data_IF_629134967419
#
_entry.id   IF_629134967419
#
_cell.length_a   1.000
_cell.length_b   1.000
_cell.length_c   1.000
_cell.angle_alpha   90.00
_cell.angle_beta   90.00
_cell.angle_gamma   90.00
#
_symmetry.space_group_name_H-M   'P 1'
#
loop_
_entity.id
_entity.type
_entity.pdbx_description
1 polymer ?
#
# COMPACT_ATOMS: atom_id res chain seq x y z
N UNK A 1 -20.24 -7.24 7.42
CA UNK A 1 -19.48 -8.59 7.02
C UNK A 1 -19.64 -9.34 8.47
N UNK A 2 -19.73 -8.90 9.79
CA UNK A 2 -19.65 -10.14 10.83
C UNK A 2 -20.60 -10.69 11.22
N UNK A 3 -22.15 -10.78 10.42
CA UNK A 3 -22.78 -11.80 10.46
C UNK A 3 -22.94 -12.66 9.19
N UNK A 4 -22.33 -12.49 8.08
CA UNK A 4 -22.22 -13.14 7.36
C UNK A 4 -21.84 -14.21 7.02
N UNK A 5 -22.39 -15.43 7.30
CA UNK A 5 -21.71 -16.82 7.40
C UNK A 5 -21.31 -17.38 6.42
N UNK A 6 -21.18 -16.62 4.98
CA UNK A 6 -20.44 -17.47 3.77
C UNK A 6 -18.84 -16.83 3.47
N UNK A 7 -18.61 -16.12 4.79
CA UNK A 7 -17.57 -15.68 5.11
C UNK A 7 -16.82 -15.97 6.03
N UNK A 8 -15.35 -16.48 5.93
CA UNK A 8 -14.34 -16.57 7.39
C UNK A 8 -14.49 -15.34 8.20
N UNK A 9 -14.90 -15.64 9.48
CA UNK A 9 -14.00 -14.57 10.04
C UNK A 9 -13.20 -13.80 10.37
N UNK A 10 -13.20 -12.89 10.21
CA UNK A 10 -11.94 -11.92 9.80
C UNK A 10 -11.31 -11.29 11.16
N UNK A 11 -9.92 -12.10 10.99
CA UNK A 11 -9.25 -11.47 11.94
C UNK A 11 -7.64 -10.49 11.90
N UNK A 12 -7.90 -9.29 12.53
CA UNK A 12 -6.46 -8.85 12.61
C UNK A 12 -5.35 -9.13 13.05
N UNK A 13 -4.52 -10.06 12.71
CA UNK A 13 -3.25 -10.56 13.45
C UNK A 13 -2.12 -9.02 13.59
N UNK A 14 -2.56 -9.09 14.90
CA UNK A 14 -1.81 -7.64 15.60
C UNK A 14 -0.76 -7.72 15.74
N UNK A 15 0.15 -8.16 14.84
CA UNK A 15 2.05 -8.32 14.89
C UNK A 15 2.47 -7.26 15.14
N UNK A 16 2.20 -6.16 15.30
CA UNK A 16 2.63 -4.67 14.78
C UNK A 16 2.95 -3.86 14.22
N UNK A 17 3.49 -2.59 13.65
CA UNK A 17 3.81 -2.17 12.96
C UNK A 17 4.87 -0.93 13.35
N UNK A 18 6.14 -2.00 12.98
CA UNK A 18 7.65 -0.58 14.16
C UNK A 18 8.08 0.00 12.57
N UNK A 19 8.51 1.39 12.99
CA UNK A 19 9.30 2.06 12.47
C UNK A 19 10.89 2.13 13.19
N UNK A 20 11.67 2.42 11.91
CA UNK A 20 12.63 2.25 13.06
C UNK A 20 14.18 3.60 12.09
N UNK A 21 14.27 4.40 13.48
CA UNK A 21 15.47 5.42 13.28
C UNK A 21 16.45 5.51 13.11
N UNK A 22 17.09 5.78 12.01
CA UNK A 22 18.99 5.60 12.11
C UNK A 22 19.73 7.22 12.78
N UNK A 23 18.99 8.01 12.26
CA UNK A 23 19.03 9.49 12.43
C UNK A 23 18.24 9.84 12.98
N UNK A 24 18.94 11.15 13.84
CA UNK A 24 17.89 12.37 14.92
C UNK A 24 16.73 13.17 13.97
N UNK A 25 16.72 13.27 13.16
CA UNK A 25 16.19 13.67 12.28
C UNK A 25 14.66 13.19 12.12
N UNK A 26 14.77 11.97 11.65
CA UNK A 26 13.61 10.87 11.93
C UNK A 26 13.02 10.02 13.08
N UNK A 27 13.95 10.06 14.23
CA UNK A 27 13.82 9.89 15.71
C UNK A 27 12.80 10.95 16.45
N UNK A 28 12.96 12.39 15.73
CA UNK A 28 12.45 13.40 16.54
C UNK A 28 10.94 14.14 15.47
N UNK A 29 10.71 13.25 14.21
CA UNK A 29 9.80 12.92 13.54
C UNK A 29 8.51 12.31 14.48
N UNK A 30 9.34 10.85 14.71
CA UNK A 30 8.43 9.72 15.08
C UNK A 30 8.28 10.05 16.78
N UNK A 31 8.77 10.75 17.35
CA UNK A 31 8.62 11.46 19.17
C UNK A 31 7.46 12.48 18.99
N UNK A 32 7.28 12.97 17.61
CA UNK A 32 6.30 14.46 17.41
C UNK A 32 5.05 13.52 16.73
N UNK A 33 5.24 12.11 15.90
CA UNK A 33 4.05 11.68 15.42
C UNK A 33 3.22 11.21 16.66
N UNK A 34 4.19 10.06 17.53
CA UNK A 34 3.41 9.66 18.88
C UNK A 34 3.21 10.48 19.82
N UNK A 35 3.14 11.91 19.82
CA UNK A 35 2.23 13.07 20.48
C UNK A 35 0.89 12.74 19.80
N UNK A 36 0.82 12.94 18.91
CA UNK A 36 0.13 13.11 17.98
C UNK A 36 -1.54 11.95 18.33
N UNK A 37 -0.31 10.85 17.75
CA UNK A 37 -1.00 9.73 17.76
C UNK A 37 -1.78 9.16 19.48
N UNK A 38 -1.03 9.17 20.36
CA UNK A 38 -1.30 9.18 21.96
C UNK A 38 -2.45 10.03 22.06
N UNK A 39 -2.78 11.30 21.36
CA UNK A 39 -3.68 12.38 21.71
C UNK A 39 -4.85 12.08 21.36
N UNK A 40 -5.19 11.40 20.14
CA UNK A 40 -5.98 10.72 19.26
C UNK A 40 -6.29 9.07 19.73
N UNK A 41 -5.74 8.53 20.93
CA UNK A 41 -6.06 7.20 21.55
C UNK A 41 -5.22 6.16 20.87
N UNK A 42 -4.19 6.00 20.08
CA UNK A 42 -3.35 5.34 19.73
C UNK A 42 -2.24 4.81 20.54
N UNK A 43 -2.14 3.26 20.52
CA UNK A 43 -0.96 2.93 22.05
C UNK A 43 0.18 2.86 21.48
N UNK A 44 0.88 3.52 20.36
CA UNK A 44 2.01 3.74 19.72
C UNK A 44 3.09 4.52 21.15
N UNK A 45 4.08 3.20 21.49
CA UNK A 45 5.56 3.21 21.71
C UNK A 45 6.49 3.71 21.25
N UNK A 46 7.01 4.64 22.03
CA UNK A 46 8.82 4.71 21.74
C UNK A 46 9.76 3.32 22.41
N UNK A 47 10.66 3.04 21.51
CA UNK A 47 11.48 1.95 21.61
C UNK A 47 12.98 2.68 21.77
N UNK A 48 13.86 2.82 22.67
CA UNK A 48 15.38 2.54 22.57
C UNK A 48 15.54 1.48 21.68
N UNK A 49 16.92 1.50 21.69
CA UNK A 49 17.41 0.40 20.82
C UNK A 49 17.53 -0.99 21.45
N UNK A 50 18.41 -0.86 23.11
CA UNK A 50 17.87 -1.51 24.32
C UNK A 50 16.82 -2.82 24.58
N UNK A 51 15.58 -1.66 24.38
CA UNK A 51 14.51 -2.14 24.50
C UNK A 51 13.83 -2.78 23.19
N UNK A 52 13.79 -2.37 22.02
CA UNK A 52 13.99 -3.07 20.34
C UNK A 52 14.46 -4.31 21.09
N UNK A 53 15.82 -4.53 21.09
CA UNK A 53 17.07 -5.68 21.11
C UNK A 53 16.40 -7.16 22.58
N UNK A 54 15.33 -6.21 23.73
CA UNK A 54 15.26 -7.07 24.78
C UNK A 54 13.97 -7.74 24.07
N UNK A 55 13.06 -7.05 23.41
CA UNK A 55 11.26 -7.14 23.29
C UNK A 55 11.66 -8.05 21.55
N UNK A 56 13.15 -7.88 20.68
CA UNK A 56 12.95 -8.84 19.30
C UNK A 56 14.04 -9.00 19.37
N UNK A 57 14.89 -9.58 19.67
CA UNK A 57 16.46 -10.26 19.76
C UNK A 57 16.73 -10.12 18.49
N UNK A 58 16.54 -10.73 17.19
CA UNK A 58 16.70 -10.76 16.03
C UNK A 58 16.78 -9.96 15.39
N UNK A 59 16.80 -8.68 15.86
CA UNK A 59 17.22 -7.09 14.81
C UNK A 59 18.71 -6.81 15.12
N UNK A 60 19.28 -6.39 14.57
CA UNK A 60 20.56 -5.82 14.73
C UNK A 60 20.26 -4.38 15.05
N UNK A 61 20.25 -3.67 15.95
CA UNK A 61 20.15 -2.18 16.03
C UNK A 61 21.46 -1.02 16.17
N UNK A 62 22.80 -1.11 15.80
CA UNK A 62 23.61 -0.90 16.06
C UNK A 62 23.20 0.52 15.66
N UNK A 63 22.48 0.84 14.21
CA UNK A 63 22.58 2.11 13.32
C UNK A 63 21.60 2.72 14.04
N UNK A 64 20.80 2.32 15.35
CA UNK A 64 19.25 2.39 15.30
C UNK A 64 19.40 3.62 16.71
N UNK A 65 18.70 4.55 16.22
CA UNK A 65 18.54 5.86 17.43
C UNK A 65 17.07 5.71 18.11
N UNK A 66 16.10 4.97 17.13
CA UNK A 66 14.92 5.00 18.21
C UNK A 66 14.08 4.12 17.23
N UNK A 67 13.14 3.30 18.19
CA UNK A 67 11.63 2.77 17.50
C UNK A 67 10.57 3.16 17.78
N UNK A 68 9.39 3.05 17.10
CA UNK A 68 7.82 3.48 16.95
C UNK A 68 7.09 1.93 16.57
N UNK A 69 6.51 1.46 17.68
CA UNK A 69 5.43 0.70 17.29
C UNK A 69 4.06 0.80 18.00
N UNK A 70 2.95 -0.18 17.42
CA UNK A 70 2.28 -0.37 18.10
C UNK A 70 1.45 -1.68 17.51
N UNK A 71 1.15 -2.38 18.79
CA UNK A 71 0.41 -3.30 18.97
C UNK A 71 -1.09 -3.72 18.93
N UNK A 72 -1.89 -2.66 19.59
CA UNK A 72 -3.12 -2.55 19.27
C UNK A 72 -4.14 -2.65 18.09
N UNK A 73 -4.22 -3.57 17.73
CA UNK A 73 -5.39 -3.66 16.31
C UNK A 73 -4.35 -3.29 15.08
N UNK A 74 -3.21 -3.40 15.31
CA UNK A 74 -2.50 -2.89 14.43
C UNK A 74 -1.56 -3.91 13.91
N UNK A 75 -1.81 -4.14 12.00
CA UNK A 75 -1.12 -5.79 11.67
C UNK A 75 -1.56 -6.12 10.64
N UNK A 76 -2.17 -6.98 10.28
CA UNK A 76 -2.64 -7.95 8.94
C UNK A 76 -3.89 -8.40 9.04
N UNK A 77 -4.67 -8.11 7.81
CA UNK A 77 -5.98 -8.74 7.91
C UNK A 77 -6.01 -9.55 6.15
N UNK A 78 -6.59 -10.51 6.03
CA UNK A 78 -7.04 -10.88 4.46
C UNK A 78 -7.66 -9.89 3.85
N UNK A 79 -7.09 -8.84 3.15
CA UNK A 79 -7.65 -8.27 2.31
C UNK A 79 -8.66 -8.93 0.87
N UNK A 80 -8.26 -10.05 0.25
CA UNK A 80 -8.71 -10.86 -0.45
C UNK A 80 -10.61 -11.26 0.19
N UNK A 81 -10.57 -11.69 1.06
CA UNK A 81 -11.92 -11.61 1.43
C UNK A 81 -12.27 -10.96 2.17
N UNK A 82 -12.25 -9.09 1.78
CA UNK A 82 -12.97 -8.20 2.16
C UNK A 82 -13.46 -8.33 1.06
N UNK A 83 -12.14 -8.26 -0.16
CA UNK A 83 -12.43 -7.47 -1.54
C UNK A 83 -13.72 -8.30 -1.68
N UNK A 84 -13.68 -9.85 -1.74
CA UNK A 84 -14.55 -11.00 -2.54
C UNK A 84 -15.54 -10.40 -1.97
N UNK A 85 -15.68 -9.93 -0.23
CA UNK A 85 -17.21 -10.03 0.21
C UNK A 85 -18.05 -8.67 -0.05
N UNK A 86 -17.37 -7.46 -0.58
CA UNK A 86 -17.27 -6.35 -0.54
C UNK A 86 -18.00 -6.29 -2.24
N UNK A 87 -17.10 -6.81 -3.45
CA UNK A 87 -17.96 -7.57 -4.56
C UNK A 87 -19.29 -7.87 -4.43
N UNK A 88 -19.08 -8.78 -4.19
CA UNK A 88 -20.48 -10.18 -3.90
C UNK A 88 -21.78 -9.11 -3.44
N UNK A 89 -21.43 -8.19 -2.25
CA UNK A 89 -22.56 -7.35 -1.57
C UNK A 89 -23.22 -6.48 -2.94
N UNK A 90 -21.88 -6.00 -3.33
CA UNK A 90 -22.31 -4.58 -4.15
C UNK A 90 -23.09 -5.32 -5.39
N UNK A 91 -23.06 -6.54 -5.69
CA UNK A 91 -23.87 -7.28 -6.84
C UNK A 91 -24.95 -7.70 -6.43
N UNK A 92 -25.45 -8.41 -4.89
CA UNK A 92 -26.32 -8.26 -4.50
C UNK A 92 -27.39 -7.17 -4.51
N UNK A 93 -26.82 -5.98 -4.08
CA UNK A 93 -27.31 -4.81 -4.38
C UNK A 93 -27.37 -4.09 -5.93
N UNK A 94 -27.50 -4.52 -6.47
CA UNK A 94 -27.98 -4.38 -7.85
C UNK A 94 -26.60 -3.89 -8.72
N UNK A 95 -25.17 -3.80 -8.67
CA UNK A 95 -24.51 -3.27 -8.94
C UNK A 95 -24.17 -4.17 -10.25
N UNK A 96 -24.02 -3.51 -11.31
CA UNK A 96 -23.65 -4.11 -12.54
C UNK A 96 -21.81 -4.01 -12.80
N UNK A 97 -21.13 -4.58 -12.81
CA UNK A 97 -19.56 -5.23 -13.10
C UNK A 97 -19.84 -5.53 -14.65
N UNK A 98 -18.95 -4.20 -15.57
CA UNK A 98 -18.93 -4.34 -16.64
C UNK A 98 -17.31 -4.36 -17.12
N UNK A 99 -17.14 -6.12 -17.92
CA UNK A 99 -15.40 -6.26 -17.55
C UNK A 99 -15.15 -5.01 -19.15
N UNK A 100 -14.95 -4.16 -19.24
CA UNK A 100 -14.57 -3.47 -19.87
C UNK A 100 -13.63 -2.06 -19.74
N UNK A 101 -13.47 -1.32 -20.65
CA UNK A 101 -11.70 -0.50 -20.44
C UNK A 101 -12.95 1.09 -20.93
N UNK A 102 -12.85 2.01 -20.04
CA UNK A 102 -13.22 3.51 -20.79
C UNK A 102 -12.31 4.08 -21.37
N UNK A 103 -12.66 4.26 -22.73
CA UNK A 103 -11.48 4.88 -23.71
C UNK A 103 -12.21 6.11 -23.62
N UNK A 104 -13.29 6.92 -23.62
CA UNK A 104 -13.66 8.58 -23.76
C UNK A 104 -14.63 8.70 -23.02
N UNK A 105 -14.31 9.93 -22.62
CA UNK A 105 -15.71 10.12 -21.60
C UNK A 105 -16.10 11.83 -22.54
N UNK A 106 -17.62 12.03 -22.50
CA UNK A 106 -18.48 12.37 -23.30
C UNK A 106 -19.05 13.75 -22.24
N UNK A 107 -19.17 15.07 -22.49
CA UNK A 107 -19.34 15.51 -21.59
C UNK A 107 -20.33 16.65 -22.20
N UNK A 108 -21.37 17.02 -21.81
CA UNK A 108 -22.29 18.05 -22.04
C UNK A 108 -21.42 19.50 -23.09
N UNK A 109 -22.32 20.23 -23.65
CA UNK A 109 -21.83 21.47 -24.22
C UNK A 109 -21.35 22.87 -23.81
N UNK A 110 -21.41 22.51 -22.22
CA UNK A 110 -20.78 23.56 -21.74
C UNK A 110 -19.74 23.52 -20.66
N UNK A 111 -19.47 21.91 -20.60
CA UNK A 111 -18.13 21.23 -20.67
C UNK A 111 -18.13 20.99 -19.16
N UNK A 112 -18.97 21.44 -18.22
CA UNK A 112 -19.18 21.44 -16.94
C UNK A 112 -20.23 20.02 -16.08
N UNK A 113 -20.53 18.70 -16.98
CA UNK A 113 -20.92 17.81 -16.64
C UNK A 113 -20.74 16.43 -17.70
N UNK A 114 -20.28 15.90 -17.02
CA UNK A 114 -19.87 14.01 -17.77
C UNK A 114 -21.44 13.62 -18.20
N UNK A 115 -21.79 13.52 -19.52
CA UNK A 115 -23.15 12.40 -19.67
C UNK A 115 -22.92 11.43 -20.17
N UNK A 116 -21.71 10.93 -20.56
CA UNK A 116 -21.59 9.24 -20.89
C UNK A 116 -20.26 8.98 -20.96
N UNK A 117 -19.97 7.50 -20.74
CA UNK A 117 -18.50 7.04 -21.28
C UNK A 117 -18.83 5.87 -22.21
N UNK A 118 -17.74 6.28 -23.27
CA UNK A 118 -17.71 5.28 -24.16
C UNK A 118 -16.71 4.00 -24.19
N UNK A 119 -17.06 2.89 -23.96
CA UNK A 119 -16.04 1.81 -23.65
C UNK A 119 -15.48 1.00 -25.05
N UNK A 120 -14.32 -0.02 -24.84
CA UNK A 120 -13.86 -0.12 -26.01
C UNK A 120 -14.43 -0.95 -26.68
N UNK A 121 -15.29 -1.84 -26.35
CA UNK A 121 -16.65 -2.41 -26.97
C UNK A 121 -17.16 -1.43 -28.01
N UNK A 122 -17.30 -0.07 -27.78
CA UNK A 122 -18.23 0.86 -28.64
C UNK A 122 -19.49 1.27 -28.06
N UNK A 123 -19.60 0.57 -26.47
CA UNK A 123 -20.85 0.64 -25.97
C UNK A 123 -20.81 2.06 -25.43
N UNK A 124 -21.66 2.94 -24.83
CA UNK A 124 -22.06 3.94 -24.56
C UNK A 124 -22.91 4.01 -23.16
N UNK A 125 -22.04 4.30 -21.61
CA UNK A 125 -22.87 4.25 -20.65
C UNK A 125 -23.14 5.52 -20.40
N UNK A 126 -24.32 5.90 -20.09
CA UNK A 126 -24.94 7.58 -19.68
C UNK A 126 -24.92 7.40 -17.87
N UNK A 127 -24.79 8.21 -17.49
CA UNK A 127 -24.90 8.36 -15.60
C UNK A 127 -25.31 9.50 -15.03
N UNK A 128 -25.38 9.98 -13.81
CA UNK A 128 -25.96 11.35 -13.14
C UNK A 128 -24.47 11.44 -12.20
N UNK A 129 -23.70 10.00 -11.98
CA UNK A 129 -22.34 10.66 -11.38
C UNK A 129 -21.38 10.27 -12.03
N UNK A 130 -20.27 10.31 -12.03
CA UNK A 130 -19.08 9.36 -12.41
C UNK A 130 -17.75 9.50 -11.20
N UNK A 131 -17.16 8.49 -11.26
CA UNK A 131 -16.19 8.63 -9.89
C UNK A 131 -14.88 7.60 -10.55
N UNK A 132 -13.91 8.61 -10.40
CA UNK A 132 -13.06 8.03 -11.18
C UNK A 132 -11.97 7.56 -9.78
N UNK A 133 -11.71 6.33 -9.97
CA UNK A 133 -11.28 5.32 -8.50
C UNK A 133 -10.45 4.39 -9.58
N UNK A 134 -9.54 4.90 -10.60
CA UNK A 134 -8.63 4.03 -11.23
C UNK A 134 -7.01 3.98 -10.62
N UNK A 135 -6.34 4.45 -9.64
CA UNK A 135 -5.93 3.98 -9.23
C UNK A 135 -4.65 4.85 -9.74
N UNK A 136 -3.66 3.87 -10.23
CA UNK A 136 -2.35 4.52 -10.93
C UNK A 136 -2.62 4.80 -12.54
N UNK A 137 -3.68 4.65 -13.13
CA UNK A 137 -4.54 5.30 -14.32
C UNK A 137 -5.27 6.21 -14.14
N UNK A 138 -6.03 6.67 -13.09
CA UNK A 138 -6.97 7.49 -12.44
C UNK A 138 -6.06 9.41 -13.35
N UNK A 139 -4.98 9.65 -13.49
CA UNK A 139 -4.75 10.68 -14.92
C UNK A 139 -5.02 10.74 -15.82
N UNK A 140 -4.83 9.07 -16.30
CA UNK A 140 -5.48 8.97 -18.30
C UNK A 140 -6.86 8.99 -17.88
N UNK A 141 -7.74 8.88 -17.30
CA UNK A 141 -9.33 8.96 -17.21
C UNK A 141 -9.71 10.49 -16.71
N UNK A 142 -8.66 10.84 -15.69
CA UNK A 142 -9.09 12.48 -15.96
C UNK A 142 -9.06 13.35 -17.06
N UNK A 143 -8.03 12.62 -18.05
CA UNK A 143 -7.08 13.52 -18.85
C UNK A 143 -8.58 13.48 -20.03
N UNK A 144 -9.41 12.20 -20.20
CA UNK A 144 -10.67 11.96 -21.08
C UNK A 144 -11.53 12.65 -20.76
N UNK A 145 -11.59 13.93 -19.38
CA UNK A 145 -13.01 14.78 -19.17
C UNK A 145 -12.34 16.23 -18.82
N UNK A 146 -10.85 15.87 -19.69
CA UNK A 146 -10.04 17.70 -19.66
C UNK A 146 -9.60 17.83 -18.14
N UNK A 147 -9.43 17.31 -17.02
CA UNK A 147 -9.41 17.13 -16.02
C UNK A 147 -7.71 16.77 -15.76
N UNK A 148 -6.59 17.80 -15.55
CA UNK A 148 -5.24 17.22 -14.91
C UNK A 148 -5.05 17.15 -13.62
N UNK A 149 -4.66 15.99 -13.06
CA UNK A 149 -4.44 15.48 -12.15
C UNK A 149 -2.96 14.99 -11.77
N UNK A 150 -2.34 15.97 -10.59
CA UNK A 150 -0.73 15.26 -10.00
C UNK A 150 -0.71 13.63 -9.94
N UNK A 151 -1.12 12.56 -10.74
CA UNK A 151 -1.12 11.38 -10.26
C UNK A 151 -0.02 10.61 -11.19
N UNK A 152 0.69 10.32 -10.73
CA UNK A 152 1.63 9.08 -11.73
C UNK A 152 1.75 7.87 -11.33
N UNK A 153 1.96 6.72 -12.18
CA UNK A 153 2.35 5.56 -11.52
C UNK A 153 3.70 5.40 -11.15
N UNK A 154 4.15 4.96 -10.47
CA UNK A 154 5.23 4.50 -9.43
C UNK A 154 5.65 3.01 -9.05
N UNK A 155 6.92 2.35 -9.75
CA UNK A 155 6.33 0.57 -9.39
C UNK A 155 7.00 0.30 -8.24
N UNK A 156 6.45 -0.01 -7.65
CA UNK A 156 6.82 -1.08 -5.91
C UNK A 156 6.52 -2.58 -6.58
N UNK A 157 7.35 -3.21 -5.46
CA UNK A 157 8.59 -4.34 -5.48
C UNK A 157 7.67 -4.97 -4.25
N UNK A 158 7.44 -6.14 -4.51
CA UNK A 158 7.13 -7.46 -3.09
C UNK A 158 7.73 -8.90 -3.42
N UNK A 159 8.15 -9.07 -2.63
CA UNK A 159 9.13 -10.26 -2.85
C UNK A 159 8.61 -11.36 -1.36
N UNK A 160 8.44 -12.37 -1.71
CA UNK A 160 8.02 -13.56 -0.98
C UNK A 160 9.01 -14.87 -0.42
N UNK A 161 9.65 -14.67 0.66
CA UNK A 161 10.67 -15.18 0.97
C UNK A 161 10.40 -16.69 2.42
N UNK A 162 11.67 -17.41 2.15
CA UNK A 162 11.50 -18.54 3.21
C UNK A 162 12.36 -18.52 4.06
N UNK A 163 12.37 -17.97 5.23
CA UNK A 163 14.11 -18.08 5.92
C UNK A 163 14.06 -19.36 6.02
N UNK A 164 15.81 -20.49 5.93
CA UNK A 164 16.28 -21.60 6.65
C UNK A 164 15.89 -21.54 8.13
N UNK A 165 16.23 -20.36 8.64
CA UNK A 165 16.23 -20.36 10.26
C UNK A 165 14.96 -19.26 10.36
N UNK A 166 13.55 -19.59 10.44
CA UNK A 166 12.22 -19.08 10.86
C UNK A 166 12.88 -17.89 12.22
N UNK A 167 12.10 -16.70 12.16
CA UNK A 167 11.74 -16.18 13.75
C UNK A 167 11.32 -16.99 14.78
N UNK A 168 11.98 -16.95 16.00
CA UNK A 168 10.95 -17.60 17.22
C UNK A 168 9.84 -16.66 17.70
N UNK A 169 9.45 -15.37 17.24
CA UNK A 169 8.40 -14.50 17.15
C UNK A 169 7.87 -13.95 16.41
N UNK A 170 6.81 -13.83 16.19
CA UNK A 170 6.03 -13.05 15.39
C UNK A 170 7.45 -11.20 14.78
N UNK A 171 6.87 -11.14 13.45
CA UNK A 171 7.72 -10.11 13.14
C UNK A 171 7.13 -8.80 12.61
N UNK A 172 7.01 -8.22 13.59
CA UNK A 172 6.10 -6.57 13.54
C UNK A 172 6.37 -5.90 11.59
N UNK A 173 5.73 -5.49 11.33
CA UNK A 173 5.55 -5.23 9.51
C UNK A 173 6.91 -4.12 10.18
N UNK A 174 7.83 -4.09 9.67
CA UNK A 174 9.20 -3.32 9.58
C UNK A 174 9.11 -2.29 8.74
N UNK A 175 9.57 -1.34 8.87
CA UNK A 175 9.95 -0.17 8.27
C UNK A 175 11.48 0.26 8.66
N UNK A 176 12.29 -0.17 7.77
CA UNK A 176 13.96 -0.32 8.19
C UNK A 176 14.41 1.33 7.21
N UNK A 177 14.99 1.88 8.02
CA UNK A 177 15.58 3.48 7.71
C UNK A 177 16.06 3.78 5.99
N UNK A 178 16.00 2.33 5.27
CA UNK A 178 16.12 2.21 3.94
C UNK A 178 15.38 2.48 3.17
N UNK A 179 13.86 2.64 3.86
CA UNK A 179 12.65 2.84 3.36
C UNK A 179 12.54 1.29 2.58
N UNK A 180 12.87 0.31 2.72
CA UNK A 180 12.09 -1.38 2.93
C UNK A 180 11.32 -1.82 3.77
N UNK A 181 10.59 -2.32 3.74
CA UNK A 181 9.61 -3.06 4.56
C UNK A 181 9.27 -4.66 4.22
N UNK A 182 9.35 -5.31 6.04
CA UNK A 182 9.37 -6.68 6.02
C UNK A 182 8.69 -6.98 7.09
N UNK A 183 7.55 -8.04 6.78
CA UNK A 183 6.70 -8.28 7.74
C UNK A 183 6.54 -9.50 7.35
N UNK A 184 5.75 -10.55 8.55
CA UNK A 184 5.62 -11.84 8.86
C UNK A 184 4.05 -11.95 7.35
N UNK A 185 4.19 -12.89 6.84
CA UNK A 185 3.08 -13.34 5.85
C UNK A 185 2.71 -14.59 5.99
N UNK A 186 2.82 -15.40 7.27
CA UNK A 186 2.11 -16.58 7.52
C UNK A 186 3.09 -18.10 7.08
N UNK A 187 2.38 -18.96 7.54
CA UNK A 187 2.94 -20.38 6.58
C UNK A 187 4.79 -20.37 6.87
N UNK A 188 5.11 -19.71 7.56
CA UNK A 188 7.05 -19.93 7.79
C UNK A 188 7.50 -19.03 6.56
N UNK A 189 6.36 -17.81 6.21
CA UNK A 189 6.99 -17.16 4.96
C UNK A 189 7.60 -15.69 5.41
N UNK A 190 8.10 -14.94 4.64
CA UNK A 190 7.84 -13.05 5.00
C UNK A 190 8.15 -12.61 3.37
N UNK A 191 7.60 -11.30 3.97
CA UNK A 191 7.20 -10.44 2.60
C UNK A 191 8.31 -9.07 2.86
N UNK A 192 9.07 -9.26 1.89
CA UNK A 192 9.30 -7.85 1.58
C UNK A 192 8.98 -7.05 0.95
N UNK A 193 9.53 -5.50 0.80
CA UNK A 193 8.38 -4.30 -0.49
C UNK A 193 9.34 -3.36 0.03
N UNK A 194 8.88 -2.56 -1.21
CA UNK A 194 9.76 -1.16 -1.37
C UNK A 194 10.18 -1.02 -2.93
N UNK A 195 10.87 -0.01 -2.93
CA UNK A 195 11.30 0.42 -4.33
C UNK A 195 12.81 0.93 -4.46
N UNK A 196 13.29 0.85 -5.56
CA UNK A 196 14.80 1.05 -6.14
C UNK A 196 14.54 2.88 -5.33
N UNK A 197 16.56 2.98 -5.16
CA UNK A 197 16.55 4.44 -4.94
C UNK A 197 16.02 5.18 -5.81
N UNK A 198 15.73 5.20 -7.00
CA UNK A 198 15.36 6.18 -7.46
C UNK A 198 14.03 5.62 -8.02
N UNK A 199 12.77 6.41 -7.77
CA UNK A 199 11.58 6.60 -7.87
C UNK A 199 10.88 6.77 -9.26
N UNK A 200 11.06 6.75 -10.67
CA UNK A 200 10.49 7.27 -11.68
C UNK A 200 9.50 6.95 -11.74
N UNK A 201 8.44 8.27 -12.32
CA UNK A 201 7.09 7.29 -13.07
C UNK A 201 7.52 6.55 -13.72
N UNK A 202 6.34 5.58 -14.53
CA UNK A 202 6.39 4.38 -14.95
C UNK A 202 5.54 4.33 -16.27
N UNK A 203 5.63 3.35 -17.35
CA UNK A 203 4.34 2.63 -17.67
C UNK A 203 3.61 2.43 -16.87
N UNK A 204 2.03 2.63 -17.96
CA UNK A 204 0.88 2.14 -16.90
C UNK A 204 0.80 0.65 -17.16
N UNK A 205 1.79 0.10 -18.10
CA UNK A 205 1.81 -1.26 -18.47
C UNK A 205 3.14 -2.02 -18.14
N UNK A 206 4.30 -1.05 -17.60
CA UNK A 206 5.64 -1.65 -16.76
C UNK A 206 5.37 -2.37 -15.65
N UNK A 207 5.28 -3.83 -15.59
CA UNK A 207 5.37 -4.54 -14.40
C UNK A 207 6.46 -5.39 -14.46
N UNK A 208 7.77 -5.01 -15.46
CA UNK A 208 9.01 -5.80 -15.27
C UNK A 208 9.64 -6.06 -14.03
N UNK A 209 9.66 -7.16 -13.50
CA UNK A 209 10.38 -7.16 -12.01
C UNK A 209 12.04 -6.83 -12.86
N UNK A 210 12.43 -5.68 -11.44
CA UNK A 210 13.83 -5.62 -11.09
C UNK A 210 14.80 -6.90 -10.31
N UNK A 211 15.24 -7.59 -11.34
CA UNK A 211 15.66 -8.44 -10.27
C UNK A 211 16.99 -8.84 -9.83
N UNK A 212 17.74 -7.86 -10.17
CA UNK A 212 19.13 -7.54 -9.72
C UNK A 212 18.72 -6.39 -8.03
N UNK A 213 17.84 -5.68 -8.56
CA UNK A 213 17.24 -5.20 -6.53
C UNK A 213 17.02 -6.25 -5.39
N UNK A 214 17.45 -7.35 -5.73
CA UNK A 214 16.55 -8.02 -5.48
C UNK A 214 18.04 -8.71 -4.43
N UNK A 215 18.90 -8.75 -5.22
CA UNK A 215 20.43 -9.71 -4.64
C UNK A 215 21.13 -8.16 -4.32
N UNK A 216 21.14 -7.36 -5.19
CA UNK A 216 22.16 -6.38 -4.64
C UNK A 216 21.77 -5.35 -3.83
N UNK A 217 20.47 -5.37 -3.40
CA UNK A 217 19.89 -4.20 -2.21
C UNK A 217 19.15 -5.24 -1.53
N UNK A 218 18.23 -5.34 -1.41
CA UNK A 218 16.59 -5.89 -0.53
C UNK A 218 17.76 -6.65 -0.02
N UNK A 219 17.84 -7.87 0.06
CA UNK A 219 18.45 -9.16 0.76
C UNK A 219 19.54 -8.36 1.92
N UNK A 220 20.62 -7.64 1.48
CA UNK A 220 21.98 -7.46 1.88
C UNK A 220 21.15 -6.45 3.27
N UNK A 221 20.22 -5.70 2.96
CA UNK A 221 19.48 -4.95 3.84
C UNK A 221 18.38 -5.33 4.85
N UNK A 222 17.92 -6.69 4.69
CA UNK A 222 17.24 -7.73 5.38
C UNK A 222 18.25 -8.58 6.52
N UNK A 223 19.76 -8.36 5.66
CA UNK A 223 20.44 -9.42 6.19
C UNK A 223 21.12 -8.90 7.01
N UNK A 224 21.03 -7.72 7.03
CA UNK A 224 21.78 -6.57 7.84
C UNK A 224 21.04 -5.70 9.41
N UNK A 225 19.57 -6.21 8.71
CA UNK A 225 18.44 -6.07 9.85
C UNK A 225 17.61 -6.52 10.83
N UNK A 226 18.03 -8.47 9.71
CA UNK A 226 17.82 -9.83 10.36
C UNK A 226 18.90 -10.22 10.24
N UNK A 227 19.77 -10.75 11.53
CA UNK A 227 20.98 -11.71 10.72
C UNK A 227 20.50 -13.52 10.55
N UNK A 228 19.29 -13.74 11.06
CA UNK A 228 18.63 -14.68 10.64
C UNK A 228 17.97 -14.66 9.13
N UNK A 229 18.70 -13.93 8.18
CA UNK A 229 18.08 -13.97 7.06
C UNK A 229 19.04 -14.09 6.14
N UNK A 230 20.10 -14.86 6.55
CA UNK A 230 21.18 -14.69 5.55
C UNK A 230 21.26 -15.62 4.79
N UNK A 231 20.43 -16.79 4.94
CA UNK A 231 20.06 -18.12 4.04
C UNK A 231 18.85 -17.95 4.12
N UNK A 232 18.11 -17.86 2.93
CA UNK A 232 16.74 -17.69 2.39
C UNK A 232 16.44 -18.22 0.98
N UNK A 233 15.14 -18.27 1.15
CA UNK A 233 14.86 -18.67 -0.46
C UNK A 233 13.37 -17.79 -1.12
N UNK A 234 14.10 -17.25 -2.06
CA UNK A 234 12.44 -16.78 -3.04
C UNK A 234 11.67 -17.60 -3.12
N UNK A 235 10.31 -17.17 -2.83
CA UNK A 235 8.95 -18.35 -3.45
C UNK A 235 8.40 -17.48 -4.26
N UNK A 236 8.26 -16.00 -4.55
CA UNK A 236 7.27 -15.48 -5.30
C UNK A 236 7.87 -13.96 -5.02
N UNK A 237 7.64 -13.31 -6.32
CA UNK A 237 8.31 -11.77 -6.63
C UNK A 237 7.32 -11.42 -7.68
N UNK A 238 6.51 -9.69 -7.23
CA UNK A 238 5.40 -9.16 -8.08
C UNK A 238 5.95 -7.78 -8.49
N UNK A 239 5.98 -6.70 -9.42
CA UNK A 239 5.56 -5.29 -9.21
C UNK A 239 4.23 -4.92 -9.40
N UNK A 240 3.84 -3.80 -8.69
CA UNK A 240 2.77 -3.44 -8.68
C UNK A 240 3.16 -1.96 -9.10
N UNK A 241 1.88 -0.70 -9.21
CA UNK A 241 1.88 0.10 -9.18
C UNK A 241 1.14 0.78 -7.96
N UNK A 242 2.21 2.39 -7.49
CA UNK A 242 1.47 3.23 -6.62
C UNK A 242 1.07 4.49 -7.48
N UNK A 243 -0.52 4.88 -7.12
CA UNK A 243 -0.94 5.83 -7.63
C UNK A 243 -0.16 7.17 -6.45
N UNK A 244 0.66 8.00 -6.86
CA UNK A 244 1.71 8.48 -6.53
C UNK A 244 1.58 10.08 -6.83
N UNK A 245 0.55 10.73 -5.78
CA UNK A 245 0.23 12.08 -6.11
C UNK A 245 1.47 12.78 -5.77
N UNK A 246 2.02 13.41 -6.81
CA UNK A 246 3.41 13.98 -6.71
C UNK A 246 3.02 15.55 -6.02
N UNK A 247 2.06 16.30 -5.30
CA UNK A 247 1.90 17.02 -4.55
C UNK A 247 2.34 17.11 -3.73
N UNK A 248 1.76 16.02 -2.55
CA UNK A 248 1.62 16.10 -0.96
C UNK A 248 1.64 14.50 -0.90
N UNK A 249 1.35 13.51 -1.70
CA UNK A 249 1.56 11.72 -1.22
C UNK A 249 0.05 11.38 -0.82
N UNK A 250 -0.35 11.94 -0.96
CA UNK A 250 -2.22 11.78 -0.38
C UNK A 250 -3.19 11.59 -1.47
N UNK A 251 -4.02 10.88 -0.86
CA UNK A 251 -5.25 10.51 -2.14
C UNK A 251 -6.19 11.50 -2.11
N UNK A 252 -6.56 11.84 -3.32
CA UNK A 252 -7.46 12.70 -3.74
C UNK A 252 -8.64 12.22 -3.92
N UNK A 253 -9.62 12.71 -2.67
CA UNK A 253 -11.15 12.52 -2.73
C UNK A 253 -11.61 13.43 -2.82
N UNK A 254 -12.87 13.57 -3.76
CA UNK A 254 -13.98 14.24 -3.95
C UNK A 254 -14.72 14.94 -4.75
N UNK A 255 -15.38 15.24 -5.07
CA UNK A 255 -16.29 16.00 -6.10
C UNK A 255 -14.86 17.04 -6.99
N UNK A 256 -14.83 17.06 -8.40
CA UNK A 256 -14.26 18.38 -8.70
C UNK A 256 -14.99 19.50 -8.78
N UNK A 257 -14.23 20.61 -8.99
CA UNK A 257 -14.93 22.14 -8.78
C UNK A 257 -15.59 22.53 -10.01
N UNK A 258 -15.03 22.26 -11.27
CA UNK A 258 -15.92 22.84 -12.29
C UNK A 258 -16.53 21.60 -13.26
N UNK A 259 -15.82 20.10 -13.12
CA UNK A 259 -17.08 18.75 -13.66
C UNK A 259 -17.75 18.49 -12.50
N UNK A 260 -18.99 19.40 -11.96
CA UNK A 260 -19.65 18.96 -11.27
C UNK A 260 -20.17 17.69 -10.41
N UNK A 261 -20.14 17.02 -11.62
CA UNK A 261 -20.67 15.53 -11.28
C UNK A 261 -19.50 14.16 -11.74
N UNK A 262 -18.34 15.10 -11.61
CA UNK A 262 -16.93 13.93 -11.73
C UNK A 262 -16.21 14.05 -10.35
N UNK A 263 -15.95 12.71 -9.39
CA UNK A 263 -15.67 12.53 -8.74
C UNK A 263 -14.47 12.12 -8.78
N UNK A 264 -13.50 12.16 -7.32
CA UNK A 264 -12.02 11.19 -7.13
C UNK A 264 -12.40 10.65 -5.93
N UNK A 265 -11.71 9.07 -6.30
CA UNK A 265 -11.83 7.99 -4.89
C UNK A 265 -10.53 7.23 -4.88
#
# INVERSE_FOLDING_TARGET
MGNDIRVPKLTIKSFGYMYLAADESFAKKLRNNQKIQAAAGAATELLTPDEIKLRYPFYNVDDIKLGSINLVNEGYWDSITVFEWMKNKARENGVEYVENEVIEIIKNKSEDQVISVKLASGEIITGGKFVNASGPRAALVSKMAGIEIPVEPRKRYSWIFKAEKPLDRDLPLTIDPSGFHVRENGGGTYQAGGHGVHDPAVNFDDFIMDNDLWENTVWPILFNRIPQFDSLKLVSQWAGHYAMNTLDQNAIIGPHTEVKNFMFL
#
